data_IF_194030430479
#
_entry.id   IF_194030430479
#
_cell.length_a   1.000
_cell.length_b   1.000
_cell.length_c   1.000
_cell.angle_alpha   90.00
_cell.angle_beta   90.00
_cell.angle_gamma   90.00
#
_symmetry.space_group_name_H-M   'P 1'
#
loop_
_entity.id
_entity.type
_entity.pdbx_description
1 polymer ?
#
# COMPACT_ATOMS: atom_id res chain seq x y z
N UNK A 1 10.66 -17.54 -12.47
CA UNK A 1 9.80 -16.94 -13.09
C UNK A 1 9.30 -15.90 -12.44
N UNK A 2 8.64 -14.61 -12.48
CA UNK A 2 8.35 -13.81 -11.76
C UNK A 2 6.64 -13.32 -11.44
N UNK A 3 6.61 -12.86 -10.60
CA UNK A 3 4.93 -12.69 -10.30
C UNK A 3 4.60 -11.01 -10.53
N UNK A 4 3.96 -10.82 -11.15
CA UNK A 4 3.50 -9.22 -11.80
C UNK A 4 2.18 -8.58 -11.28
N UNK A 5 1.82 -8.03 -10.86
CA UNK A 5 0.85 -7.02 -10.30
C UNK A 5 0.26 -5.75 -11.46
N UNK A 6 -0.86 -5.70 -11.74
CA UNK A 6 -0.85 -4.40 -12.46
C UNK A 6 -1.90 -3.05 -11.59
N UNK A 7 -1.41 -2.03 -11.40
CA UNK A 7 -2.44 -1.12 -11.19
C UNK A 7 -2.47 -0.11 -11.90
N UNK A 8 -3.55 0.63 -11.64
CA UNK A 8 -4.61 1.86 -12.89
C UNK A 8 -4.56 1.29 -14.29
N UNK A 9 -4.89 1.89 -15.30
CA UNK A 9 -5.26 1.65 -16.47
C UNK A 9 -3.58 2.47 -17.87
N UNK A 10 -3.81 2.07 -18.65
CA UNK A 10 -3.09 2.43 -19.98
C UNK A 10 -3.63 3.60 -19.95
N UNK A 11 -2.12 5.21 -20.24
CA UNK A 11 -0.92 5.02 -20.74
C UNK A 11 -0.46 4.90 -19.15
N UNK A 12 -0.88 5.30 -17.92
CA UNK A 12 -0.09 4.90 -16.96
C UNK A 12 0.06 4.41 -15.54
N UNK A 13 -0.45 3.18 -16.04
CA UNK A 13 -0.70 1.99 -15.25
C UNK A 13 1.12 1.55 -14.88
N UNK A 14 0.61 1.08 -13.57
CA UNK A 14 2.48 0.43 -12.80
C UNK A 14 2.51 -0.78 -13.07
N UNK A 15 3.40 -1.31 -13.14
CA UNK A 15 3.83 -3.00 -12.96
C UNK A 15 4.23 -3.20 -12.06
N UNK A 16 3.87 -3.90 -10.73
CA UNK A 16 4.89 -4.25 -9.74
C UNK A 16 5.29 -5.94 -9.90
N UNK A 17 6.85 -5.80 -9.95
CA UNK A 17 7.32 -7.60 -10.05
C UNK A 17 8.21 -7.92 -8.68
N UNK A 18 7.44 -8.85 -8.46
CA UNK A 18 7.91 -9.75 -7.32
C UNK A 18 8.73 -11.05 -8.19
N UNK A 19 10.05 -11.52 -7.49
CA UNK A 19 10.27 -12.28 -7.18
C UNK A 19 9.49 -13.60 -7.06
N UNK A 20 9.81 -15.29 -7.49
CA UNK A 20 8.91 -16.49 -7.49
C UNK A 20 8.64 -16.60 -6.23
N UNK A 21 9.89 -16.38 -5.36
CA UNK A 21 9.55 -17.04 -4.09
C UNK A 21 8.81 -15.87 -2.95
N UNK A 22 8.18 -15.05 -3.50
CA UNK A 22 7.40 -14.38 -2.67
C UNK A 22 5.96 -14.60 -3.18
N UNK A 23 5.00 -14.21 -2.10
CA UNK A 23 3.73 -14.69 -2.02
C UNK A 23 2.77 -13.61 -2.03
N UNK A 24 2.31 -13.14 -3.10
CA UNK A 24 1.76 -12.41 -3.68
C UNK A 24 0.23 -12.08 -3.70
N UNK A 25 -0.68 -11.23 -3.62
CA UNK A 25 -2.08 -11.13 -3.87
C UNK A 25 -2.55 -9.56 -3.87
N UNK A 26 -3.24 -9.16 -5.14
CA UNK A 26 -4.18 -8.36 -5.30
C UNK A 26 -5.21 -8.39 -4.03
N UNK A 27 -4.97 -7.80 -3.19
CA UNK A 27 -6.27 -8.02 -2.35
C UNK A 27 -7.43 -7.49 -1.88
N UNK A 28 -7.68 -5.85 -2.63
CA UNK A 28 -8.85 -5.47 -2.82
C UNK A 28 -9.77 -6.04 -3.64
N UNK A 29 -8.86 -6.73 -4.93
CA UNK A 29 -9.77 -7.51 -5.83
C UNK A 29 -9.91 -9.28 -5.82
N UNK A 30 -9.35 -9.51 -4.51
CA UNK A 30 -9.38 -10.95 -3.85
C UNK A 30 -10.93 -11.34 -4.10
N UNK A 31 -11.85 -12.11 -3.78
CA UNK A 31 -12.96 -12.71 -3.73
C UNK A 31 -13.47 -12.68 -1.99
N UNK A 32 -12.37 -13.17 -1.44
CA UNK A 32 -12.39 -12.90 -0.15
C UNK A 32 -12.68 -11.23 0.39
N UNK A 33 -12.21 -10.75 -0.10
CA UNK A 33 -12.50 -8.57 0.18
C UNK A 33 -13.81 -8.25 -0.40
N UNK A 34 -14.08 -8.40 -1.64
CA UNK A 34 -15.40 -8.73 -2.28
C UNK A 34 -16.32 -9.13 -1.77
N UNK A 35 -16.48 -10.40 -1.32
CA UNK A 35 -17.64 -11.18 -0.78
C UNK A 35 -18.25 -10.81 0.96
N UNK A 36 -16.82 -10.68 1.71
CA UNK A 36 -16.95 -10.79 3.12
C UNK A 36 -16.70 -9.52 3.85
N UNK A 37 -14.88 -8.79 3.25
CA UNK A 37 -14.76 -7.88 3.64
C UNK A 37 -15.75 -6.77 3.44
N UNK A 38 -16.02 -6.20 2.50
CA UNK A 38 -16.73 -5.00 1.39
C UNK A 38 -18.24 -4.74 2.18
N UNK A 39 -18.51 -5.92 2.53
CA UNK A 39 -19.86 -6.13 2.93
C UNK A 39 -20.25 -5.27 4.34
N UNK A 40 -19.19 -4.69 5.25
CA UNK A 40 -18.84 -4.08 6.54
C UNK A 40 -18.54 -2.38 5.86
N UNK A 41 -19.70 -1.92 5.74
CA UNK A 41 -19.84 -0.66 5.69
C UNK A 41 -18.46 0.30 5.88
N UNK A 42 -17.79 1.09 5.17
CA UNK A 42 -16.29 1.47 5.60
C UNK A 42 -15.41 0.84 5.35
N UNK A 43 -15.16 -0.63 5.06
CA UNK A 43 -13.85 -1.00 5.23
C UNK A 43 -13.33 -0.85 3.97
N UNK A 44 -11.77 -0.66 4.38
CA UNK A 44 -11.12 -0.63 3.12
C UNK A 44 -10.05 -1.52 2.75
N UNK A 45 -9.51 -1.57 1.87
CA UNK A 45 -8.15 -2.63 1.48
C UNK A 45 -6.87 -2.03 0.62
N UNK A 46 -5.78 -2.22 1.21
CA UNK A 46 -4.56 -1.92 0.26
C UNK A 46 -4.72 -2.53 -0.82
N UNK A 47 -3.97 -2.46 -2.11
CA UNK A 47 -4.06 -2.75 -3.50
C UNK A 47 -3.09 -4.32 -3.71
N UNK A 48 -2.11 -3.89 -3.15
CA UNK A 48 -0.98 -5.26 -2.77
C UNK A 48 -0.52 -6.40 -1.95
N UNK A 49 -0.37 -7.19 -1.31
CA UNK A 49 0.01 -8.03 0.09
C UNK A 49 1.17 -8.65 -1.01
N UNK A 50 2.12 -8.65 -0.21
CA UNK A 50 3.39 -9.34 -0.67
C UNK A 50 4.09 -10.10 0.87
N UNK A 51 4.30 -11.22 0.99
CA UNK A 51 5.22 -11.98 2.21
C UNK A 51 6.49 -13.07 1.69
N UNK A 52 7.28 -13.20 2.32
CA UNK A 52 8.51 -13.72 2.38
C UNK A 52 9.23 -14.51 3.25
N UNK A 53 9.17 -15.44 3.97
CA UNK A 53 9.70 -15.56 5.10
C UNK A 53 8.50 -15.02 6.28
N UNK A 54 9.81 -14.34 7.11
CA UNK A 54 9.10 -13.58 8.35
C UNK A 54 8.52 -11.90 7.96
N UNK A 55 8.92 -11.76 6.53
CA UNK A 55 8.46 -10.58 6.09
C UNK A 55 6.95 -10.36 5.37
N UNK A 56 5.96 -9.24 6.03
CA UNK A 56 4.99 -8.73 5.35
C UNK A 56 4.66 -7.64 4.69
N UNK A 57 4.27 -7.43 3.45
CA UNK A 57 4.64 -5.67 2.81
C UNK A 57 3.04 -5.76 2.83
N UNK A 58 1.96 -4.66 3.06
CA UNK A 58 0.77 -4.34 2.88
C UNK A 58 1.44 -2.55 1.99
N UNK A 59 0.70 -3.12 0.56
CA UNK A 59 0.82 -1.64 -0.31
C UNK A 59 -0.19 -0.94 -0.90
N UNK A 60 -0.31 0.17 -0.67
CA UNK A 60 -1.31 0.55 -1.13
C UNK A 60 -0.58 1.98 -2.24
N UNK A 61 -1.05 1.53 -3.36
CA UNK A 61 -0.96 2.79 -4.67
C UNK A 61 -1.61 3.30 -5.06
N UNK A 62 -1.01 4.75 -5.12
CA UNK A 62 -1.64 6.60 -5.41
C UNK A 62 -1.12 6.95 -6.49
N UNK A 63 -1.46 6.87 -7.99
CA UNK A 63 -1.03 7.46 -9.01
C UNK A 63 -1.79 8.79 -8.95
N UNK A 64 -1.10 9.93 -8.93
CA UNK A 64 -1.46 11.27 -8.72
C UNK A 64 -0.72 11.68 -10.38
N UNK A 65 -0.66 11.33 -11.27
CA UNK A 65 0.34 11.98 -12.65
C UNK A 65 -1.13 12.09 -13.17
N UNK A 66 -0.85 13.67 -14.42
CA UNK A 66 -2.17 14.19 -14.76
C UNK A 66 -3.35 14.78 -14.25
N UNK A 67 -3.72 14.45 -12.59
CA UNK A 67 -4.60 14.77 -12.29
C UNK A 67 -4.13 16.13 -10.81
N UNK A 68 -3.56 16.76 -11.02
CA UNK A 68 -2.14 17.68 -10.29
C UNK A 68 -3.31 18.79 -9.47
N UNK A 69 -4.60 19.17 -9.79
CA UNK A 69 -5.25 20.23 -9.04
C UNK A 69 -6.16 19.35 -7.93
N UNK A 70 -6.65 18.31 -8.34
CA UNK A 70 -7.98 17.87 -7.69
C UNK A 70 -6.98 16.92 -6.51
N UNK A 71 -6.00 16.36 -6.73
CA UNK A 71 -5.11 15.40 -6.11
C UNK A 71 -4.16 16.39 -4.58
N UNK A 72 -3.90 17.34 -4.99
CA UNK A 72 -2.97 18.44 -4.23
C UNK A 72 -4.10 19.05 -2.79
N UNK A 73 -5.17 19.32 -3.51
CA UNK A 73 -6.21 19.34 -1.71
C UNK A 73 -6.09 17.92 -1.06
N UNK A 74 -6.23 17.13 -1.61
CA UNK A 74 -6.72 15.30 -1.11
C UNK A 74 -5.19 15.16 -0.09
N UNK A 75 -3.89 15.68 -0.62
CA UNK A 75 -2.51 15.62 -0.18
C UNK A 75 -2.56 16.49 1.10
N UNK A 76 -2.44 17.76 0.97
CA UNK A 76 -2.40 19.01 1.89
C UNK A 76 -3.32 19.03 2.90
N UNK A 77 -4.62 18.08 3.02
CA UNK A 77 -5.66 18.38 3.84
C UNK A 77 -5.56 17.19 4.60
N UNK A 78 -4.65 16.27 4.19
CA UNK A 78 -4.31 14.57 5.32
C UNK A 78 -5.25 14.00 5.17
N UNK A 79 -6.38 14.20 4.43
CA UNK A 79 -7.60 13.16 3.98
C UNK A 79 -6.54 11.85 3.42
N UNK A 80 -5.92 11.84 2.84
CA UNK A 80 -5.43 10.57 1.90
C UNK A 80 -4.76 9.91 2.85
N UNK A 81 -4.10 10.96 3.72
CA UNK A 81 -2.82 10.16 4.84
C UNK A 81 -4.14 9.11 5.75
N UNK A 82 -5.33 9.64 5.78
CA UNK A 82 -6.14 9.05 7.07
C UNK A 82 -6.66 7.31 6.04
N UNK A 83 -7.47 8.33 4.91
CA UNK A 83 -7.83 6.88 4.10
C UNK A 83 -6.68 5.96 3.54
N UNK A 84 -5.29 5.95 3.49
CA UNK A 84 -4.11 5.12 3.15
C UNK A 84 -4.16 4.62 5.29
N UNK A 85 -3.81 5.28 5.82
CA UNK A 85 -4.39 4.48 6.91
C UNK A 85 -5.14 3.47 7.86
N UNK A 86 -6.74 3.90 7.19
CA UNK A 86 -7.22 2.93 7.41
C UNK A 86 -7.48 1.56 6.48
N UNK A 87 -7.22 1.99 5.14
CA UNK A 87 -6.68 0.67 4.48
C UNK A 87 -5.72 -0.41 5.03
N UNK A 88 -4.60 0.43 6.02
CA UNK A 88 -3.73 -0.73 6.30
C UNK A 88 -4.31 -1.47 7.13
N UNK A 89 -5.12 -0.39 8.40
CA UNK A 89 -5.79 -1.20 9.35
C UNK A 89 -7.10 -2.22 9.43
N UNK A 90 -7.66 -1.90 8.60
CA UNK A 90 -8.75 -2.80 7.96
C UNK A 90 -8.50 -4.11 7.11
N UNK A 91 -7.12 -4.08 6.42
CA UNK A 91 -6.69 -5.24 5.93
C UNK A 91 -5.21 -5.91 6.68
N UNK A 92 -5.07 -5.36 7.74
CA UNK A 92 -4.61 -6.40 9.17
C UNK A 92 -5.80 -6.98 9.19
N UNK A 93 -7.33 -6.65 9.93
CA UNK A 93 -7.95 -6.41 10.85
C UNK A 93 -8.78 -7.67 10.13
N UNK A 94 -8.87 -7.92 8.56
CA UNK A 94 -8.97 -8.87 7.20
C UNK A 94 -8.34 -10.00 7.68
N UNK A 95 -7.16 -10.12 7.71
CA UNK A 95 -5.88 -10.45 6.98
C UNK A 95 -6.11 -11.59 8.92
N UNK A 96 -6.53 -10.93 9.83
CA UNK A 96 -6.88 -11.82 10.97
C UNK A 96 -7.97 -12.50 11.07
N UNK A 97 -8.93 -11.90 10.49
CA UNK A 97 -10.06 -12.98 10.08
C UNK A 97 -9.92 -13.74 9.43
N UNK A 98 -9.56 -14.11 8.26
CA UNK A 98 -9.10 -14.61 7.02
C UNK A 98 -8.30 -16.36 8.24
N UNK A 99 -7.57 -15.98 8.63
CA UNK A 99 -6.45 -16.64 9.39
C UNK A 99 -7.16 -17.26 10.74
N UNK A 100 -8.43 -16.71 11.50
CA UNK A 100 -8.89 -17.09 12.19
C UNK A 100 -10.56 -18.39 11.74
N UNK A 101 -10.67 -17.96 10.25
CA UNK A 101 -11.59 -18.68 9.30
C UNK A 101 -10.35 -19.43 8.40
N UNK A 102 -9.30 -19.75 8.90
CA UNK A 102 -8.60 -21.00 7.86
C UNK A 102 -8.51 -20.90 6.64
N UNK A 103 -8.79 -19.96 6.17
CA UNK A 103 -8.47 -19.57 4.41
C UNK A 103 -7.47 -20.10 3.68
N UNK A 104 -7.46 -21.29 3.15
CA UNK A 104 -5.74 -21.51 2.54
C UNK A 104 -5.28 -20.28 1.60
N UNK A 105 -5.76 -19.99 0.74
CA UNK A 105 -5.87 -18.69 -0.52
C UNK A 105 -4.50 -17.68 0.53
N UNK A 106 -4.95 -16.82 1.53
CA UNK A 106 -4.39 -16.22 2.27
C UNK A 106 -3.14 -17.36 3.58
N UNK A 107 -2.88 -18.62 3.67
CA UNK A 107 -2.15 -19.23 4.23
C UNK A 107 -0.18 -18.57 3.99
N UNK A 108 0.37 -18.50 3.21
CA UNK A 108 1.40 -17.72 3.05
C UNK A 108 1.63 -16.30 3.80
N UNK A 109 0.43 -15.53 4.61
CA UNK A 109 0.70 -14.18 5.17
C UNK A 109 0.20 -14.65 6.65
N UNK A 110 -0.03 -15.48 6.74
CA UNK A 110 -0.37 -15.72 8.29
C UNK A 110 0.98 -15.70 9.12
N UNK A 111 2.36 -16.54 8.46
CA UNK A 111 3.08 -16.58 9.76
C UNK A 111 4.19 -14.91 9.89
N UNK A 112 4.14 -14.12 8.83
CA UNK A 112 4.60 -12.91 9.40
C UNK A 112 3.69 -11.89 10.56
N UNK A 113 2.29 -12.12 10.20
CA UNK A 113 1.48 -11.72 11.26
C UNK A 113 1.30 -11.76 12.93
N UNK A 114 1.94 -13.48 12.74
CA UNK A 114 1.68 -14.09 14.25
C UNK A 114 3.25 -13.91 14.86
N UNK A 115 4.52 -13.66 13.81
CA UNK A 115 5.93 -13.67 14.87
C UNK A 115 6.49 -12.56 14.25
N UNK A 116 6.27 -11.87 13.34
CA UNK A 116 7.14 -10.92 12.76
C UNK A 116 7.17 -9.41 13.13
N UNK A 117 7.66 -8.87 13.85
CA UNK A 117 8.30 -6.95 14.05
C UNK A 117 8.32 -6.47 12.70
N UNK A 118 8.51 -7.16 11.08
CA UNK A 118 8.54 -6.82 9.87
C UNK A 118 6.96 -6.38 9.07
N UNK A 119 5.96 -5.78 9.76
CA UNK A 119 5.36 -6.11 9.15
C UNK A 119 5.30 -4.31 8.10
N UNK A 120 5.34 -4.31 7.21
CA UNK A 120 6.07 -2.98 6.27
C UNK A 120 4.43 -2.66 5.82
N UNK A 121 4.58 -1.65 6.00
CA UNK A 121 3.26 -0.44 5.14
C UNK A 121 3.52 0.33 4.23
N UNK A 122 3.73 -0.11 2.99
CA UNK A 122 4.18 0.81 2.20
C UNK A 122 3.12 1.65 1.26
N UNK A 123 3.28 3.36 1.25
CA UNK A 123 2.77 4.04 0.28
C UNK A 123 3.72 3.83 -0.74
N UNK A 124 2.88 3.84 -2.17
CA UNK A 124 3.84 4.03 -3.27
C UNK A 124 3.07 5.13 -3.79
N UNK A 125 3.69 5.79 -4.40
CA UNK A 125 3.36 7.33 -4.68
C UNK A 125 3.49 8.21 -5.85
N UNK A 126 3.08 7.87 -6.89
CA UNK A 126 3.90 8.74 -7.77
C UNK A 126 2.46 9.85 -8.09
N UNK A 127 3.53 11.15 -8.63
CA UNK A 127 3.24 12.44 -8.93
C UNK A 127 3.92 12.97 -9.85
N UNK A 128 3.34 14.04 -10.42
CA UNK A 128 4.30 14.75 -11.36
C UNK A 128 5.23 15.75 -10.65
N UNK A 129 6.82 15.52 -11.13
CA UNK A 129 7.62 16.10 -10.44
C UNK A 129 7.23 17.74 -10.99
N UNK A 130 6.98 18.24 -11.86
CA UNK A 130 6.71 19.59 -12.09
C UNK A 130 5.03 19.73 -12.96
N UNK A 131 4.39 20.13 -11.60
CA UNK A 131 2.99 20.32 -11.56
C UNK A 131 2.87 22.72 -11.76
N UNK A 132 2.59 22.58 -13.02
CA UNK A 132 2.63 24.47 -13.04
C UNK A 132 1.40 24.99 -12.40
N UNK A 133 2.03 25.54 -11.73
CA UNK A 133 1.08 26.92 -11.15
C UNK A 133 0.38 26.85 -9.61
N UNK A 134 1.89 26.20 -8.68
CA UNK A 134 0.80 26.17 -7.51
C UNK A 134 2.70 27.11 -6.11
N UNK A 135 2.98 27.93 -7.03
CA UNK A 135 3.51 29.25 -5.90
C UNK A 135 3.91 29.18 -4.30
N UNK A 136 2.44 29.01 -4.00
CA UNK A 136 2.17 28.82 -2.82
C UNK A 136 1.48 27.66 -1.30
N UNK A 137 1.57 26.50 -2.25
CA UNK A 137 1.15 25.69 -1.56
C UNK A 137 2.43 24.58 -1.31
N UNK A 138 2.66 24.78 -0.11
CA UNK A 138 3.63 23.60 0.37
C UNK A 138 3.83 22.41 -0.11
N UNK A 139 4.07 21.54 -1.34
CA UNK A 139 3.52 20.14 -1.58
C UNK A 139 4.75 19.20 -0.31
N UNK A 140 3.66 18.24 0.44
CA UNK A 140 4.44 17.56 1.20
C UNK A 140 5.54 16.54 0.55
N UNK A 141 6.61 16.39 1.14
CA UNK A 141 7.86 15.45 0.86
C UNK A 141 7.29 14.19 0.96
N UNK A 142 8.03 13.25 0.56
CA UNK A 142 7.92 11.38 0.93
C UNK A 142 8.22 11.31 2.19
N UNK A 143 9.21 11.94 3.04
CA UNK A 143 9.57 12.11 4.60
C UNK A 143 8.36 12.55 5.36
N UNK A 144 7.46 14.03 4.61
CA UNK A 144 6.47 14.28 5.48
C UNK A 144 5.16 13.22 6.02
N UNK A 145 5.18 12.66 4.45
CA UNK A 145 4.32 11.91 4.67
C UNK A 145 4.32 10.32 5.43
N UNK A 146 5.82 9.62 5.32
CA UNK A 146 6.13 8.67 6.42
C UNK A 146 5.51 9.30 7.51
N UNK A 147 6.14 10.29 7.75
CA UNK A 147 6.21 10.86 9.05
C UNK A 147 4.82 10.78 9.75
N UNK A 148 3.82 11.49 8.58
CA UNK A 148 2.30 11.65 9.68
C UNK A 148 1.89 10.03 9.83
N UNK A 149 2.24 9.32 8.36
CA UNK A 149 1.70 8.20 8.68
C UNK A 149 2.52 6.70 9.84
N UNK A 150 3.17 7.14 10.55
CA UNK A 150 3.99 6.56 11.46
C UNK A 150 3.37 6.86 12.73
N UNK A 151 2.78 8.61 12.39
CA UNK A 151 2.20 8.57 13.75
C UNK A 151 0.71 8.10 13.82
N UNK A 152 0.34 7.87 12.42
CA UNK A 152 -1.62 7.58 12.80
C UNK A 152 -1.35 6.00 13.22
N UNK A 153 -0.38 5.20 12.89
CA UNK A 153 -0.29 3.96 12.70
C UNK A 153 0.64 3.61 13.86
N UNK A 154 1.08 4.64 15.32
CA UNK A 154 2.22 4.23 16.36
C UNK A 154 1.52 2.99 17.10
N UNK A 155 0.30 3.03 17.20
CA UNK A 155 -0.23 1.67 18.01
C UNK A 155 -0.17 0.59 17.28
N UNK A 156 0.16 0.07 16.00
CA UNK A 156 0.56 -0.81 15.46
C UNK A 156 1.69 -1.29 15.21
N UNK A 157 2.72 -1.00 15.93
CA UNK A 157 4.13 -1.07 16.26
C UNK A 157 4.53 -1.43 14.01
N UNK A 158 4.30 -0.60 13.24
CA UNK A 158 4.32 -1.56 12.03
C UNK A 158 5.43 -0.29 11.38
N UNK A 159 6.24 -0.76 10.34
CA UNK A 159 7.12 0.20 9.57
C UNK A 159 6.57 0.60 8.29
N UNK A 160 6.37 2.20 8.54
CA UNK A 160 5.71 2.75 7.30
C UNK A 160 7.06 3.31 6.57
N UNK A 161 6.53 3.12 5.65
CA UNK A 161 7.50 3.26 4.27
C UNK A 161 6.78 4.02 2.85
N UNK A 162 7.48 5.58 2.58
CA UNK A 162 6.60 6.21 1.20
C UNK A 162 7.58 5.88 0.42
N UNK A 163 7.51 5.51 -1.10
CA UNK A 163 8.53 5.42 -2.21
C UNK A 163 7.67 6.06 -3.60
N UNK A 164 8.44 6.61 -4.55
CA UNK A 164 7.75 6.21 -5.91
C UNK A 164 8.86 5.51 -6.78
N UNK A 165 8.69 5.81 -7.78
CA UNK A 165 9.92 5.04 -8.56
C UNK A 165 11.16 6.00 -8.65
N UNK A 166 11.59 7.28 -8.76
CA UNK A 166 12.65 7.81 -8.22
C UNK A 166 13.58 7.57 -7.09
N UNK A 167 12.77 7.03 -5.84
CA UNK A 167 13.20 7.01 -4.48
C UNK A 167 12.85 5.68 -4.18
N UNK A 168 13.18 4.50 -4.84
CA UNK A 168 13.13 3.33 -4.50
C UNK A 168 14.84 3.03 -3.93
N UNK A 169 14.57 2.67 -2.45
CA UNK A 169 15.48 2.21 -1.97
C UNK A 169 16.80 1.20 -2.59
N UNK A 170 18.50 1.06 -2.32
CA UNK A 170 19.06 -0.25 -2.87
C UNK A 170 18.99 -1.25 -2.74
N UNK A 171 18.43 -2.32 -3.06
CA UNK A 171 18.68 -3.47 -2.50
C UNK A 171 16.90 -4.15 -1.98
N UNK A 172 15.95 -3.43 -2.69
CA UNK A 172 14.75 -3.79 -2.57
C UNK A 172 14.66 -4.97 -3.67
N UNK A 173 13.55 -6.30 -3.06
CA UNK A 173 13.63 -7.08 -4.36
C UNK A 173 12.65 -7.06 -4.90
N UNK A 174 11.81 -6.41 -4.95
CA UNK A 174 10.38 -6.06 -5.83
C UNK A 174 10.81 -4.96 -6.89
N UNK A 175 10.30 -4.85 -7.70
CA UNK A 175 10.93 -3.54 -8.92
C UNK A 175 8.99 -2.93 -9.44
N UNK A 176 9.28 -1.86 -9.89
CA UNK A 176 8.02 -1.45 -10.56
C UNK A 176 8.59 -0.18 -11.97
N UNK A 177 7.76 -0.71 -13.13
CA UNK A 177 7.66 0.28 -13.87
C UNK A 177 6.97 0.72 -14.54
#
# INVERSE_FOLDING_TARGET
MSIEIFEGNPPTQLTFTFPDDWAVSQFDSSRFYRERVDRLNGMKAVDILAAKGERLILMEVKDFRGHSRENLRRQTSGALLIEVAQKFVCTLSALVGAQRSGLPEFAPFYPPLEHSRHVQMILFLERDEHAPGFLHEKRLTLADFKSKLRRLLVAYDVHCQVYDRAHLPKGIEWRVK
#
